data_IF_518172543559
#
_entry.id   IF_518172543559
#
_cell.length_a   1.000
_cell.length_b   1.000
_cell.length_c   1.000
_cell.angle_alpha   90.00
_cell.angle_beta   90.00
_cell.angle_gamma   90.00
#
_symmetry.space_group_name_H-M   'P 1'
#
loop_
_entity.id
_entity.type
_entity.pdbx_description
1 polymer ?
#
# COMPACT_ATOMS: atom_id res chain seq x y z
N UNK A 1 -27.06 0.66 26.32
CA UNK A 1 -27.22 -0.93 27.61
C UNK A 1 -26.55 -1.70 26.87
N UNK A 2 -25.34 -2.47 27.20
CA UNK A 2 -24.84 -3.42 26.51
C UNK A 2 -25.33 -4.79 27.62
N UNK A 3 -25.87 -5.52 26.97
CA UNK A 3 -26.07 -7.18 27.58
C UNK A 3 -24.96 -7.74 27.45
N UNK A 4 -24.51 -9.00 28.43
CA UNK A 4 -25.75 -9.77 29.15
C UNK A 4 -24.81 -10.50 30.60
N UNK A 5 -25.40 -10.40 31.92
CA UNK A 5 -24.76 -11.08 32.62
C UNK A 5 -25.50 -11.98 33.28
N UNK A 6 -24.71 -13.51 33.51
CA UNK A 6 -25.31 -14.81 33.98
C UNK A 6 -25.14 -14.58 35.45
N UNK A 7 -25.92 -14.95 36.03
CA UNK A 7 -25.95 -15.43 37.84
C UNK A 7 -25.91 -16.51 38.22
N UNK A 8 -24.94 -16.90 39.31
CA UNK A 8 -24.62 -18.03 39.97
C UNK A 8 -24.91 -18.23 41.64
N UNK A 9 -25.38 -19.64 41.57
CA UNK A 9 -25.56 -19.60 43.12
C UNK A 9 -24.38 -19.49 43.95
N UNK A 10 -23.90 -18.88 44.54
CA UNK A 10 -23.11 -18.54 45.77
C UNK A 10 -24.08 -18.56 47.26
N UNK A 11 -23.49 -19.93 48.03
CA UNK A 11 -24.42 -20.12 49.04
C UNK A 11 -25.37 -20.63 49.09
N UNK A 12 -26.30 -19.76 49.99
CA UNK A 12 -27.82 -20.08 49.88
C UNK A 12 -28.60 -18.76 49.15
N UNK A 13 -27.57 -17.80 48.16
CA UNK A 13 -28.11 -16.83 47.69
C UNK A 13 -27.67 -16.89 45.82
N UNK A 14 -28.12 -16.07 45.22
CA UNK A 14 -27.98 -15.83 44.10
C UNK A 14 -27.01 -14.42 44.01
N UNK A 15 -26.13 -14.26 43.50
CA UNK A 15 -25.19 -13.15 43.18
C UNK A 15 -25.49 -12.94 41.57
N UNK A 16 -25.63 -11.48 41.82
CA UNK A 16 -25.15 -11.27 40.47
C UNK A 16 -23.47 -10.94 40.15
N UNK A 17 -22.27 -11.54 39.27
CA UNK A 17 -21.28 -11.35 38.89
C UNK A 17 -21.63 -10.98 37.37
N UNK A 18 -20.98 -9.95 37.73
CA UNK A 18 -20.30 -9.64 36.14
C UNK A 18 -19.75 -10.29 35.60
N UNK A 19 -19.70 -10.53 33.61
CA UNK A 19 -19.31 -11.13 33.36
C UNK A 19 -17.78 -10.41 33.19
N UNK A 20 -16.55 -11.06 34.05
CA UNK A 20 -15.44 -10.89 34.28
C UNK A 20 -14.75 -10.98 33.20
N UNK A 21 -14.81 -11.83 32.54
CA UNK A 21 -14.36 -13.00 31.66
C UNK A 21 -14.87 -12.54 29.86
N UNK A 22 -13.76 -12.80 29.40
CA UNK A 22 -14.50 -12.31 27.57
C UNK A 22 -14.09 -13.84 27.04
N UNK A 23 -14.09 -14.91 28.14
CA UNK A 23 -13.64 -16.74 27.53
C UNK A 23 -14.40 -17.16 26.38
N UNK A 24 -16.07 -16.27 26.28
CA UNK A 24 -16.85 -17.20 25.33
C UNK A 24 -16.75 -16.16 24.05
N UNK A 25 -15.48 -15.39 23.97
CA UNK A 25 -15.18 -14.19 22.71
C UNK A 25 -13.79 -15.63 22.43
N UNK A 26 -13.04 -15.94 22.75
CA UNK A 26 -11.79 -16.63 22.95
C UNK A 26 -12.69 -17.73 22.46
N UNK A 27 -13.50 -18.53 23.16
CA UNK A 27 -13.59 -19.79 22.28
C UNK A 27 -14.59 -19.53 20.91
N UNK A 28 -14.90 -18.80 20.63
CA UNK A 28 -16.02 -17.96 19.12
C UNK A 28 -14.47 -18.37 18.64
N UNK A 29 -13.41 -17.52 19.03
CA UNK A 29 -12.50 -17.08 17.76
C UNK A 29 -11.10 -18.70 17.69
N UNK A 30 -11.43 -19.62 18.70
CA UNK A 30 -10.99 -21.19 18.61
C UNK A 30 -11.45 -21.28 17.82
N UNK A 31 -12.94 -21.53 17.92
CA UNK A 31 -13.66 -22.36 16.81
C UNK A 31 -13.75 -21.94 15.51
N UNK A 32 -13.43 -20.38 15.25
CA UNK A 32 -13.30 -20.26 13.70
C UNK A 32 -11.60 -20.72 13.66
N UNK A 33 -11.10 -21.54 14.41
CA UNK A 33 -9.39 -21.61 14.30
C UNK A 33 -8.17 -20.78 13.92
N UNK A 34 -8.42 -19.63 15.19
CA UNK A 34 -7.87 -18.65 14.93
C UNK A 34 -6.95 -18.86 16.70
N UNK A 35 -5.62 -18.80 16.53
CA UNK A 35 -4.73 -18.85 17.55
C UNK A 35 -4.02 -17.69 18.46
N UNK A 36 -5.18 -17.41 19.48
CA UNK A 36 -5.77 -17.13 20.24
C UNK A 36 -4.38 -16.56 21.22
N UNK A 37 -3.91 -15.28 21.46
CA UNK A 37 -2.88 -14.74 22.14
C UNK A 37 -3.36 -14.04 23.57
N UNK A 38 -2.95 -13.99 24.84
CA UNK A 38 -3.21 -13.10 25.76
C UNK A 38 -2.59 -12.09 25.78
N UNK A 39 -2.81 -11.06 25.88
CA UNK A 39 -2.21 -9.79 25.79
C UNK A 39 -2.20 -9.23 27.52
N UNK A 40 -1.55 -8.27 27.75
CA UNK A 40 -1.56 -7.44 28.73
C UNK A 40 -3.14 -6.18 28.04
N UNK A 41 -4.01 -5.82 29.06
CA UNK A 41 -4.76 -5.12 29.46
C UNK A 41 -4.38 -3.59 29.89
N UNK A 42 -2.94 -3.45 29.67
CA UNK A 42 -2.70 -2.17 30.51
C UNK A 42 -2.85 -1.21 29.77
N UNK A 43 -3.17 -1.06 28.33
CA UNK A 43 -2.70 -0.06 27.13
C UNK A 43 -1.57 -0.80 26.66
N UNK A 44 -0.64 -1.27 26.86
CA UNK A 44 0.67 -1.72 26.57
C UNK A 44 0.60 -2.96 24.86
N UNK A 45 -0.82 -3.54 24.97
CA UNK A 45 -0.79 -4.57 23.90
C UNK A 45 -0.04 -5.85 24.06
N UNK A 46 0.85 -5.79 25.18
CA UNK A 46 2.24 -6.70 25.11
C UNK A 46 1.76 -8.15 25.42
N UNK A 47 1.96 -9.27 24.65
CA UNK A 47 1.82 -10.62 24.96
C UNK A 47 2.20 -11.12 26.11
N UNK A 48 1.10 -11.95 26.74
CA UNK A 48 1.51 -12.12 28.28
C UNK A 48 2.37 -13.88 28.31
N UNK A 49 2.76 -13.94 26.68
CA UNK A 49 2.77 -15.48 26.60
C UNK A 49 4.37 -15.59 25.69
N UNK A 50 5.26 -16.19 25.80
CA UNK A 50 6.51 -16.20 24.60
C UNK A 50 5.77 -16.39 23.37
N UNK A 51 5.79 -15.36 22.51
CA UNK A 51 5.07 -15.68 21.43
C UNK A 51 5.78 -16.75 20.15
N UNK A 52 6.73 -16.41 20.12
CA UNK A 52 7.80 -17.26 19.37
C UNK A 52 7.48 -18.54 19.27
N UNK A 53 7.27 -19.04 20.39
CA UNK A 53 6.62 -20.54 20.40
C UNK A 53 5.14 -20.99 20.05
N UNK A 54 4.58 -20.09 19.92
CA UNK A 54 3.33 -20.37 18.68
C UNK A 54 3.13 -19.87 17.26
N UNK A 55 4.15 -19.56 17.03
CA UNK A 55 3.88 -19.17 15.66
C UNK A 55 3.25 -20.66 15.11
N UNK A 56 3.91 -21.50 15.07
CA UNK A 56 3.56 -22.95 14.42
C UNK A 56 2.53 -23.75 15.34
N UNK A 57 2.02 -23.63 16.48
CA UNK A 57 1.37 -24.53 17.17
C UNK A 57 0.70 -23.35 17.85
N UNK A 58 -0.73 -23.92 18.10
CA UNK A 58 -1.63 -23.67 18.73
C UNK A 58 -1.80 -23.49 20.41
N UNK A 59 -1.70 -22.37 20.95
CA UNK A 59 -2.22 -22.34 22.45
C UNK A 59 -2.91 -22.88 23.27
N UNK A 60 -2.51 -24.06 23.99
CA UNK A 60 -3.08 -25.05 24.92
C UNK A 60 -4.55 -24.08 25.57
N UNK A 61 -5.47 -24.30 25.48
CA UNK A 61 -6.73 -24.00 26.05
C UNK A 61 -6.81 -24.33 27.62
N UNK A 62 -6.27 -24.88 28.22
CA UNK A 62 -5.83 -25.16 29.45
C UNK A 62 -4.77 -23.38 30.01
N UNK A 63 -4.18 -23.14 29.48
CA UNK A 63 -3.39 -22.39 29.19
C UNK A 63 -4.05 -20.63 29.50
N UNK A 64 -4.90 -20.76 27.94
CA UNK A 64 -5.96 -19.25 28.03
C UNK A 64 -6.60 -19.60 28.68
N UNK A 65 -7.31 -20.53 29.15
CA UNK A 65 -8.06 -20.66 30.23
C UNK A 65 -7.81 -19.53 31.40
N UNK A 66 -6.93 -20.03 31.96
CA UNK A 66 -5.62 -19.28 33.17
C UNK A 66 -5.80 -17.81 32.93
N UNK A 67 -5.88 -17.07 31.83
CA UNK A 67 -5.96 -15.89 31.37
C UNK A 67 -6.89 -14.86 31.16
N UNK A 68 -8.08 -15.33 30.47
CA UNK A 68 -9.27 -15.22 29.91
C UNK A 68 -10.86 -15.65 31.00
N UNK A 69 -10.55 -16.69 31.53
CA UNK A 69 -11.67 -17.35 32.38
C UNK A 69 -10.83 -17.36 34.30
N UNK A 70 -9.75 -16.65 34.50
CA UNK A 70 -9.58 -16.91 35.90
C UNK A 70 -10.73 -15.79 36.72
N UNK A 71 -11.28 -15.88 37.82
CA UNK A 71 -12.63 -15.08 38.53
C UNK A 71 -11.90 -14.16 39.20
N UNK A 72 -10.44 -14.50 39.38
CA UNK A 72 -9.46 -13.17 40.52
C UNK A 72 -8.47 -12.29 40.12
N UNK A 73 -8.68 -12.43 38.72
CA UNK A 73 -8.09 -11.89 37.86
C UNK A 73 -9.01 -10.63 36.76
N UNK A 74 -8.30 -9.69 36.19
CA UNK A 74 -8.94 -9.23 35.11
C UNK A 74 -8.48 -10.01 34.13
N UNK A 75 -9.63 -9.61 32.83
CA UNK A 75 -9.27 -10.35 31.58
C UNK A 75 -8.53 -10.19 30.86
N UNK A 76 -7.75 -10.60 30.25
CA UNK A 76 -6.35 -10.24 29.07
C UNK A 76 -6.95 -9.75 27.56
N UNK A 77 -6.36 -9.18 27.24
CA UNK A 77 -6.99 -8.17 25.50
C UNK A 77 -5.92 -9.80 24.84
N UNK A 78 -7.18 -9.63 23.73
CA UNK A 78 -7.06 -11.21 23.28
C UNK A 78 -6.41 -10.21 21.52
N UNK A 79 -5.26 -11.05 21.18
CA UNK A 79 -4.69 -11.22 19.99
C UNK A 79 -4.63 -12.29 19.56
N UNK A 80 -4.84 -12.56 18.40
CA UNK A 80 -4.41 -13.07 17.70
C UNK A 80 -2.92 -13.65 16.69
N UNK A 81 -2.77 -14.62 16.87
CA UNK A 81 -1.04 -15.11 15.77
C UNK A 81 -1.54 -15.16 14.77
N UNK A 82 -0.83 -14.17 13.50
CA UNK A 82 -1.29 -14.42 12.16
C UNK A 82 -0.08 -15.52 11.64
N UNK A 83 -0.75 -16.01 10.78
CA UNK A 83 0.19 -17.06 9.95
C UNK A 83 -0.26 -18.39 9.94
N UNK A 84 0.51 -19.68 9.67
CA UNK A 84 0.19 -20.83 10.00
C UNK A 84 -0.79 -21.37 10.65
N UNK A 85 -0.41 -20.43 12.28
CA UNK A 85 -1.31 -21.07 13.16
C UNK A 85 -2.68 -20.80 13.10
N UNK A 86 -2.72 -20.15 12.33
CA UNK A 86 -4.11 -19.40 12.41
C UNK A 86 -4.81 -19.72 10.83
N UNK A 87 -4.25 -20.58 10.30
CA UNK A 87 -4.75 -21.38 9.02
C UNK A 87 -4.59 -20.76 7.87
N UNK A 88 -3.56 -19.94 7.87
CA UNK A 88 -2.48 -19.03 7.07
C UNK A 88 -3.53 -17.90 6.65
N UNK A 89 -3.75 -17.25 8.29
CA UNK A 89 -4.52 -16.06 8.24
C UNK A 89 -3.44 -14.67 8.17
N UNK A 90 -3.85 -13.98 7.54
CA UNK A 90 -3.32 -12.25 7.07
C UNK A 90 -4.31 -11.15 7.14
N UNK A 91 -3.52 -9.96 8.12
CA UNK A 91 -4.28 -9.17 8.70
C UNK A 91 -3.82 -7.62 7.52
N UNK A 92 -4.35 -7.24 6.84
CA UNK A 92 -4.06 -5.88 6.68
C UNK A 92 -4.68 -5.14 7.41
N UNK A 93 -3.64 -3.94 8.06
CA UNK A 93 -3.29 -3.18 8.97
C UNK A 93 -3.54 -1.72 8.61
N UNK A 94 -4.48 -1.06 8.16
CA UNK A 94 -4.81 0.40 7.71
C UNK A 94 -5.01 1.37 9.19
N UNK A 95 -3.91 2.52 9.47
CA UNK A 95 -4.28 3.30 10.49
C UNK A 95 -4.66 4.48 10.36
N UNK A 96 -5.77 4.62 8.96
CA UNK A 96 -6.86 6.01 8.87
C UNK A 96 -7.63 5.63 7.93
N UNK A 97 -7.31 6.55 6.74
CA UNK A 97 -8.31 7.02 5.89
C UNK A 97 -8.32 6.05 4.32
N UNK A 98 -6.65 5.68 3.70
CA UNK A 98 -6.37 4.97 3.06
C UNK A 98 -7.38 3.49 2.63
N UNK A 99 -7.53 2.86 3.77
CA UNK A 99 -9.00 2.19 3.88
C UNK A 99 -10.01 2.53 3.00
N UNK A 100 -10.34 3.35 3.00
CA UNK A 100 -11.74 3.55 1.53
C UNK A 100 -11.28 3.39 0.19
N UNK A 101 -10.76 4.61 -0.06
CA UNK A 101 -10.16 4.56 -1.15
C UNK A 101 -9.56 3.10 -2.07
N UNK A 102 -8.87 2.67 -0.80
CA UNK A 102 -8.03 1.45 -0.91
C UNK A 102 -8.91 0.04 -1.74
N UNK A 103 -10.62 0.40 -0.79
CA UNK A 103 -11.24 -0.63 -0.88
C UNK A 103 -11.88 -0.28 -2.40
N UNK A 104 -12.24 1.26 -2.74
CA UNK A 104 -12.73 1.62 -3.95
C UNK A 104 -11.91 1.09 -5.02
N UNK A 105 -10.41 1.02 -4.78
CA UNK A 105 -9.50 0.59 -5.79
C UNK A 105 -10.05 -0.91 -6.21
N UNK A 106 -9.55 -1.45 -5.16
CA UNK A 106 -10.43 -3.12 -5.20
C UNK A 106 -10.71 -3.67 -5.83
N UNK A 107 -12.16 -3.16 -5.27
CA UNK A 107 -13.75 -3.10 -6.27
C UNK A 107 -13.55 -2.53 -7.90
N UNK A 108 -12.74 -2.09 -8.01
CA UNK A 108 -12.72 -1.63 -9.33
C UNK A 108 -12.08 -3.06 -10.37
N UNK A 109 -11.05 -3.28 -9.80
CA UNK A 109 -9.76 -4.57 -10.55
C UNK A 109 -10.70 -5.53 -10.24
N UNK A 110 -11.06 -5.84 -8.88
CA UNK A 110 -11.95 -7.57 -8.81
C UNK A 110 -13.55 -7.14 -8.93
N UNK A 111 -14.22 -6.42 -9.07
CA UNK A 111 -15.61 -6.29 -9.35
C UNK A 111 -16.73 -6.31 -8.02
N UNK A 112 -17.96 -6.21 -8.33
CA UNK A 112 -18.59 -5.93 -7.12
C UNK A 112 -19.04 -7.17 -6.20
N UNK A 113 -19.22 -7.18 -5.01
CA UNK A 113 -19.51 -7.64 -4.20
C UNK A 113 -18.28 -7.74 -3.13
N UNK A 114 -17.09 -7.27 -3.11
CA UNK A 114 -16.12 -7.39 -3.04
C UNK A 114 -16.28 -6.95 -0.94
N UNK A 115 -17.01 -5.84 -1.22
CA UNK A 115 -16.81 -5.27 0.15
C UNK A 115 -17.53 -6.13 1.38
N UNK A 116 -18.34 -6.91 1.23
CA UNK A 116 -19.28 -7.79 2.03
C UNK A 116 -18.43 -9.03 2.41
N UNK A 117 -17.73 -9.25 1.47
CA UNK A 117 -16.98 -10.66 1.85
C UNK A 117 -15.81 -10.97 2.69
N UNK A 118 -15.49 -9.67 3.26
CA UNK A 118 -14.03 -9.59 3.93
C UNK A 118 -14.83 -9.20 5.52
N UNK A 119 -14.17 -10.19 6.72
CA UNK A 119 -14.35 -9.14 8.35
C UNK A 119 -13.12 -8.24 8.08
N UNK A 120 -14.02 -6.85 8.81
CA UNK A 120 -13.65 -5.71 8.87
C UNK A 120 -13.80 -5.27 10.17
N UNK A 121 -12.75 -4.92 10.85
CA UNK A 121 -12.60 -4.40 12.52
C UNK A 121 -12.28 -3.06 12.56
N UNK A 122 -12.72 -2.05 12.78
CA UNK A 122 -12.34 -0.56 13.03
C UNK A 122 -11.55 -0.64 14.43
N UNK A 123 -10.28 -0.15 14.50
CA UNK A 123 -9.51 0.00 15.39
C UNK A 123 -9.75 1.44 16.54
N UNK A 124 -9.06 1.26 17.70
CA UNK A 124 -9.48 2.34 18.77
C UNK A 124 -8.98 3.83 18.04
N UNK A 125 -7.90 3.79 17.19
CA UNK A 125 -7.38 4.80 16.73
C UNK A 125 -8.28 5.63 15.16
N UNK A 126 -8.90 4.73 14.96
CA UNK A 126 -9.97 5.31 13.54
C UNK A 126 -9.82 4.56 12.53
N UNK A 127 -8.38 3.38 12.39
CA UNK A 127 -7.82 2.37 11.42
C UNK A 127 -8.80 1.56 10.87
N UNK A 128 -8.93 0.72 10.32
CA UNK A 128 -9.19 -0.53 9.97
C UNK A 128 -8.12 -2.19 9.87
N UNK A 129 -8.60 -2.96 10.86
CA UNK A 129 -8.01 -4.44 10.18
C UNK A 129 -8.78 -4.96 9.21
N UNK A 130 -8.56 -5.71 8.28
CA UNK A 130 -8.87 -6.17 7.00
C UNK A 130 -8.55 -8.12 6.63
N UNK A 131 -9.30 -8.90 6.91
CA UNK A 131 -9.10 -10.13 7.38
C UNK A 131 -9.19 -11.43 6.00
N UNK A 132 -7.80 -11.62 5.81
CA UNK A 132 -8.53 -12.88 4.93
C UNK A 132 -7.35 -14.24 5.30
N UNK A 133 -7.54 -15.03 4.45
CA UNK A 133 -6.36 -16.30 4.30
C UNK A 133 -5.84 -16.43 3.20
N UNK A 134 -4.80 -16.65 2.70
CA UNK A 134 -3.71 -16.86 1.50
C UNK A 134 -3.28 -18.21 1.75
N UNK A 135 -3.47 -19.18 0.97
CA UNK A 135 -2.15 -20.25 0.72
C UNK A 135 -0.67 -19.76 0.39
N UNK A 136 -0.35 -18.64 0.12
CA UNK A 136 0.98 -18.42 0.57
C UNK A 136 0.46 -17.06 1.36
N UNK A 137 1.78 -16.82 2.02
CA UNK A 137 1.94 -15.69 2.61
C UNK A 137 3.36 -15.59 3.01
N UNK A 138 3.53 -13.86 3.57
CA UNK A 138 4.87 -13.74 3.63
C UNK A 138 4.90 -12.97 4.97
N UNK A 139 5.94 -13.13 6.12
CA UNK A 139 5.89 -12.19 6.89
C UNK A 139 5.20 -11.18 6.78
N UNK A 140 5.41 -10.01 8.12
CA UNK A 140 4.75 -8.35 8.01
C UNK A 140 5.46 -7.32 6.78
N UNK A 141 4.75 -7.17 6.39
CA UNK A 141 5.16 -6.03 4.92
C UNK A 141 4.54 -4.89 5.48
N UNK A 142 5.61 -4.22 5.10
CA UNK A 142 5.27 -2.34 5.46
C UNK A 142 4.96 -2.28 4.15
N UNK A 143 3.70 -2.01 3.76
CA UNK A 143 3.00 -1.19 2.13
C UNK A 143 3.07 0.40 2.18
N UNK A 144 2.80 0.81 2.93
CA UNK A 144 2.48 1.85 2.57
C UNK A 144 3.01 3.22 3.79
N UNK A 145 3.96 4.04 3.66
CA UNK A 145 4.28 5.17 4.15
C UNK A 145 4.01 6.40 3.98
N UNK A 146 3.61 7.09 4.87
CA UNK A 146 3.56 9.28 5.22
C UNK A 146 4.47 9.67 4.39
N UNK A 147 4.56 11.00 4.33
CA UNK A 147 5.73 11.65 3.25
C UNK A 147 6.43 11.82 4.76
N UNK A 148 6.32 11.91 5.64
CA UNK A 148 7.19 12.34 7.11
C UNK A 148 7.59 10.54 8.04
N UNK A 149 7.52 9.70 7.08
CA UNK A 149 8.28 7.82 7.08
C UNK A 149 7.07 6.95 7.90
N UNK A 150 5.82 8.09 8.56
CA UNK A 150 4.99 7.10 9.43
C UNK A 150 4.82 5.91 8.56
N UNK A 151 4.50 4.32 8.85
CA UNK A 151 4.28 3.50 8.72
C UNK A 151 2.40 3.43 8.76
N UNK A 152 1.72 3.87 7.30
CA UNK A 152 -0.08 3.64 7.47
C UNK A 152 -0.83 2.49 6.77
N UNK A 153 0.12 1.57 5.93
CA UNK A 153 -0.25 0.26 5.39
C UNK A 153 0.71 -0.85 5.98
N UNK A 154 0.38 -1.88 6.50
CA UNK A 154 0.98 -3.08 6.87
C UNK A 154 0.36 -4.52 6.75
N UNK A 155 0.91 -5.24 6.03
CA UNK A 155 0.53 -6.62 6.55
C UNK A 155 0.91 -7.22 7.94
N UNK A 156 -0.04 -7.91 8.84
CA UNK A 156 0.35 -8.99 9.79
C UNK A 156 0.20 -10.47 9.19
N UNK A 157 1.38 -10.77 8.69
CA UNK A 157 1.56 -11.98 8.15
C UNK A 157 1.96 -13.12 9.18
N UNK A 158 2.89 -14.17 8.63
CA UNK A 158 3.82 -14.56 9.27
C UNK A 158 4.28 -14.27 10.64
N UNK A 159 4.51 -14.21 11.65
CA UNK A 159 4.64 -13.54 13.07
C UNK A 159 4.42 -12.09 12.66
N UNK A 160 3.41 -12.32 12.94
CA UNK A 160 2.39 -11.22 13.15
C UNK A 160 1.20 -11.20 14.04
N UNK A 161 0.45 -10.23 14.42
CA UNK A 161 -0.27 -10.14 15.46
C UNK A 161 -1.21 -9.13 15.11
N UNK A 162 -2.94 -9.41 15.49
CA UNK A 162 -3.92 -8.83 14.87
C UNK A 162 -4.40 -8.42 16.49
N UNK A 163 -4.58 -7.43 17.12
CA UNK A 163 -5.84 -7.35 18.45
C UNK A 163 -7.13 -7.30 17.99
N UNK A 164 -7.84 -8.34 18.90
CA UNK A 164 -9.37 -8.78 18.31
C UNK A 164 -10.24 -7.82 19.23
N UNK A 165 -11.63 -7.73 18.86
CA UNK A 165 -12.87 -7.54 19.13
C UNK A 165 -12.93 -8.12 20.26
N UNK A 166 -13.96 -7.50 20.94
CA UNK A 166 -13.64 -8.25 22.79
C UNK A 166 -12.89 -8.38 23.48
N UNK A 167 -11.75 -7.55 23.33
CA UNK A 167 -10.54 -7.17 23.97
C UNK A 167 -11.49 -5.88 25.33
N UNK A 168 -10.94 -6.17 26.04
CA UNK A 168 -11.25 -4.77 27.06
C UNK A 168 -10.77 -3.67 26.79
N UNK A 169 -11.36 -2.66 27.06
CA UNK A 169 -11.03 -1.61 26.28
C UNK A 169 -9.92 -0.88 26.61
N UNK A 170 -9.37 -0.77 27.91
CA UNK A 170 -7.80 -0.98 28.65
C UNK A 170 -6.82 -1.41 27.86
N UNK A 171 -7.03 -2.46 26.98
CA UNK A 171 -5.93 -3.03 25.91
C UNK A 171 -5.49 -2.09 25.59
N UNK A 172 -5.95 -1.20 24.45
CA UNK A 172 -5.60 -0.45 23.96
C UNK A 172 -5.30 1.08 24.16
N UNK A 173 -3.89 2.14 24.84
CA UNK A 173 -3.69 3.20 25.22
C UNK A 173 -4.82 4.32 25.05
N UNK A 174 -5.52 4.28 24.14
CA UNK A 174 -6.99 5.55 24.26
C UNK A 174 -8.16 4.82 24.95
N UNK A 175 -8.20 3.53 25.39
CA UNK A 175 -9.03 3.05 26.33
C UNK A 175 -10.08 3.16 25.27
N UNK A 176 -10.29 2.85 24.33
CA UNK A 176 -11.77 2.45 23.23
C UNK A 176 -11.14 0.64 22.72
N UNK A 177 -12.80 0.25 22.74
CA UNK A 177 -12.57 -1.01 22.20
C UNK A 177 -12.67 -0.99 20.46
N UNK A 178 -11.61 -2.26 20.11
CA UNK A 178 -11.74 -2.90 18.64
C UNK A 178 -13.43 -3.54 18.35
N UNK A 179 -13.82 -3.13 16.99
CA UNK A 179 -15.40 -3.32 17.03
C UNK A 179 -15.49 -3.95 15.50
N UNK A 180 -15.95 -5.31 15.27
CA UNK A 180 -16.31 -5.80 14.13
C UNK A 180 -17.11 -4.88 13.55
N UNK A 181 -17.22 -4.60 12.44
CA UNK A 181 -18.10 -3.35 11.61
C UNK A 181 -18.75 -4.25 10.61
N UNK A 182 -17.83 -5.47 9.48
CA UNK A 182 -18.51 -6.01 8.49
C UNK A 182 -18.20 -7.55 8.83
N UNK A 183 -19.11 -8.43 8.07
CA UNK A 183 -18.48 -9.59 8.15
C UNK A 183 -18.29 -9.97 9.59
N UNK A 184 -18.09 -12.15 9.72
CA UNK A 184 -17.75 -12.48 10.72
C UNK A 184 -16.65 -13.72 10.92
N UNK A 185 -15.98 -13.65 11.76
CA UNK A 185 -14.69 -14.76 11.95
C UNK A 185 -14.91 -15.79 11.73
N UNK A 186 -16.27 -16.58 11.60
CA UNK A 186 -16.59 -17.79 11.25
C UNK A 186 -16.76 -18.23 9.67
N UNK A 187 -16.73 -17.17 9.04
CA UNK A 187 -16.29 -16.80 7.46
C UNK A 187 -15.29 -15.90 7.03
N UNK A 188 -13.97 -16.34 7.83
CA UNK A 188 -12.74 -15.58 6.96
C UNK A 188 -12.44 -16.28 5.54
N UNK A 189 -12.56 -15.24 4.54
CA UNK A 189 -12.38 -16.35 3.17
C UNK A 189 -11.41 -16.56 2.63
N UNK A 190 -11.02 -17.32 2.14
CA UNK A 190 -9.69 -17.91 1.45
C UNK A 190 -9.38 -17.51 -0.08
N UNK A 191 -8.45 -16.81 -0.14
CA UNK A 191 -8.23 -15.60 -1.47
C UNK A 191 -6.89 -16.68 -1.78
N UNK A 192 -7.20 -16.56 -3.70
CA UNK A 192 -6.03 -16.79 -4.60
C UNK A 192 -4.61 -15.81 -4.13
N UNK A 193 -3.45 -16.34 -4.82
CA UNK A 193 -2.12 -15.88 -4.36
C UNK A 193 -2.30 -14.30 -5.27
N UNK A 194 -3.23 -14.39 -6.56
CA UNK A 194 -3.35 -13.36 -7.24
C UNK A 194 -3.95 -12.24 -6.82
N UNK A 195 -5.20 -12.78 -6.12
CA UNK A 195 -5.79 -12.16 -5.82
C UNK A 195 -5.48 -10.81 -4.28
N UNK A 196 -4.40 -11.81 -3.44
CA UNK A 196 -3.60 -11.15 -2.25
C UNK A 196 -2.95 -10.15 -3.05
N UNK A 197 -2.43 -10.76 -4.16
CA UNK A 197 -0.97 -9.42 -5.32
C UNK A 197 -2.13 -8.44 -4.99
N UNK A 198 -3.07 -7.52 -6.06
CA UNK A 198 -4.13 -7.33 -6.08
C UNK A 198 -4.50 -6.34 -4.96
N UNK A 199 -4.50 -6.67 -3.86
CA UNK A 199 -4.24 -6.24 -2.17
C UNK A 199 -3.50 -5.74 -1.89
N UNK A 200 -2.37 -6.34 -2.18
CA UNK A 200 -0.62 -5.89 -1.37
C UNK A 200 -0.55 -4.42 -2.37
N UNK A 201 -0.76 -4.29 -4.21
CA UNK A 201 -0.63 -3.66 -4.48
C UNK A 201 -1.03 -2.68 -4.97
N UNK A 202 -2.11 -2.63 -4.68
CA UNK A 202 -3.48 -1.81 -4.58
C UNK A 202 -2.60 -0.74 -2.91
N UNK A 203 -2.31 -1.55 -2.06
CA UNK A 203 -2.07 -0.96 -1.12
C UNK A 203 -1.09 -0.34 -1.05
N UNK A 204 0.40 -0.56 -1.54
CA UNK A 204 1.57 0.07 -2.03
C UNK A 204 1.81 1.33 -2.47
N UNK A 205 -0.02 1.43 -3.52
CA UNK A 205 -0.43 2.84 -4.27
C UNK A 205 -0.07 4.17 -2.93
N UNK A 206 -0.60 4.14 -2.07
CA UNK A 206 -0.58 4.22 -0.88
C UNK A 206 0.58 4.98 -0.39
N UNK A 207 1.88 4.69 -1.17
CA UNK A 207 3.30 5.01 -0.36
C UNK A 207 3.72 6.35 -0.49
N UNK A 208 3.82 7.44 0.10
CA UNK A 208 4.36 9.22 0.17
C UNK A 208 5.71 8.89 0.45
N UNK A 209 6.49 7.75 0.76
CA UNK A 209 7.83 8.50 0.94
C UNK A 209 8.44 9.01 -0.14
N UNK A 210 8.98 10.23 -0.13
CA UNK A 210 10.23 10.81 -1.02
C UNK A 210 11.17 9.45 -1.74
N UNK A 211 10.61 9.05 -2.85
CA UNK A 211 11.72 8.42 -3.53
C UNK A 211 13.31 8.82 -3.62
N UNK A 212 13.71 8.32 -2.93
CA UNK A 212 15.16 8.67 -3.10
C UNK A 212 15.47 8.51 -4.63
N UNK A 213 15.96 8.87 -5.43
CA UNK A 213 16.61 8.99 -6.91
C UNK A 213 17.85 7.95 -6.84
N UNK A 214 17.12 7.03 -7.05
CA UNK A 214 18.23 5.97 -7.78
C UNK A 214 18.61 6.13 -8.90
N UNK A 215 20.21 6.78 -8.51
CA UNK A 215 20.75 6.89 -9.86
C UNK A 215 21.05 6.51 -11.26
N UNK A 216 19.77 6.68 -11.48
CA UNK A 216 19.43 5.31 -12.57
C UNK A 216 19.24 6.61 -14.03
N UNK A 217 20.71 6.65 -14.45
CA UNK A 217 21.41 6.72 -16.32
C UNK A 217 20.87 8.39 -16.23
N UNK A 218 21.59 9.56 -15.15
CA UNK A 218 22.30 10.44 -15.96
C UNK A 218 23.88 9.93 -16.39
N UNK A 219 23.74 9.21 -17.89
CA UNK A 219 24.80 9.43 -18.63
C UNK A 219 25.55 10.37 -19.21
N UNK A 220 26.12 11.12 -18.60
CA UNK A 220 26.90 12.51 -19.37
C UNK A 220 26.88 11.92 -20.85
N UNK A 221 26.41 12.24 -21.56
CA UNK A 221 27.82 11.84 -22.82
C UNK A 221 28.95 12.06 -22.79
N UNK A 222 29.74 11.06 -23.35
CA UNK A 222 31.65 12.14 -23.33
C UNK A 222 31.49 12.89 -25.03
N UNK A 223 31.46 13.88 -24.55
CA UNK A 223 31.57 14.85 -25.63
C UNK A 223 33.06 14.98 -26.47
N UNK A 224 33.09 14.91 -27.56
CA UNK A 224 34.43 14.15 -27.91
C UNK A 224 35.70 15.48 -27.93
N UNK A 225 34.62 16.79 -27.74
CA UNK A 225 35.77 17.40 -27.99
C UNK A 225 36.14 18.29 -25.97
N UNK A 226 36.04 17.32 -25.29
CA UNK A 226 36.69 17.43 -23.76
C UNK A 226 35.97 18.63 -22.96
N UNK A 227 34.89 19.45 -23.30
CA UNK A 227 34.19 20.25 -22.81
C UNK A 227 33.20 19.46 -21.26
N UNK A 228 33.09 20.18 -20.51
CA UNK A 228 32.45 19.38 -19.14
C UNK A 228 30.95 19.02 -19.38
N UNK A 229 30.80 18.11 -18.68
CA UNK A 229 29.42 17.69 -18.38
C UNK A 229 28.60 19.09 -18.45
N UNK A 230 26.84 19.36 -19.09
CA UNK A 230 26.14 20.53 -19.04
C UNK A 230 25.59 19.93 -17.26
N UNK A 231 25.22 21.08 -16.40
CA UNK A 231 24.84 21.17 -15.35
C UNK A 231 23.59 20.59 -15.42
N UNK A 232 23.29 19.85 -14.09
CA UNK A 232 21.86 19.51 -14.06
C UNK A 232 20.77 20.19 -14.40
N UNK A 233 19.55 19.56 -15.19
CA UNK A 233 18.65 20.72 -15.68
C UNK A 233 19.09 21.09 -17.06
N UNK A 234 20.23 20.63 -17.44
CA UNK A 234 20.60 21.57 -19.16
C UNK A 234 20.61 20.49 -19.94
N UNK A 235 20.36 19.22 -19.52
CA UNK A 235 20.04 18.01 -20.51
C UNK A 235 19.00 18.08 -21.35
N UNK A 236 19.39 17.34 -22.20
CA UNK A 236 18.17 16.79 -23.05
C UNK A 236 16.93 16.03 -22.35
N UNK A 237 17.21 14.71 -21.49
CA UNK A 237 16.75 14.08 -20.45
C UNK A 237 16.02 15.12 -19.53
N UNK A 238 16.39 15.94 -18.76
CA UNK A 238 16.49 17.08 -17.70
C UNK A 238 15.11 17.63 -18.32
N UNK A 239 15.33 18.34 -19.19
CA UNK A 239 14.35 19.27 -19.96
C UNK A 239 13.04 18.48 -20.24
N UNK A 240 13.24 17.37 -20.88
CA UNK A 240 12.30 16.42 -21.35
C UNK A 240 11.31 15.89 -19.74
N UNK A 241 11.39 15.51 -19.17
CA UNK A 241 11.19 15.27 -17.90
C UNK A 241 9.89 16.68 -17.26
N UNK A 242 10.91 17.67 -17.28
CA UNK A 242 9.65 19.06 -17.24
C UNK A 242 8.93 19.18 -18.42
N UNK A 243 9.23 19.10 -19.45
CA UNK A 243 7.84 19.74 -20.66
C UNK A 243 7.34 18.68 -21.52
N UNK A 244 7.87 17.49 -21.74
CA UNK A 244 7.35 15.76 -21.95
C UNK A 244 5.80 15.88 -21.71
N UNK A 245 4.97 15.46 -22.63
CA UNK A 245 3.63 15.04 -22.11
C UNK A 245 3.64 13.23 -21.83
N UNK A 246 2.75 13.19 -21.26
CA UNK A 246 2.81 11.25 -21.08
C UNK A 246 1.92 11.16 -22.40
N UNK A 247 1.46 11.87 -22.67
CA UNK A 247 -0.01 11.21 -24.12
C UNK A 247 1.26 11.37 -25.22
N UNK A 248 2.24 11.95 -25.56
CA UNK A 248 3.07 11.57 -26.39
C UNK A 248 4.39 10.55 -26.46
N UNK A 249 4.42 10.23 -24.91
CA UNK A 249 5.68 8.78 -24.20
C UNK A 249 4.65 7.88 -24.68
N UNK A 250 3.29 7.55 -23.61
CA UNK A 250 2.58 6.49 -23.94
C UNK A 250 1.83 5.97 -24.94
N UNK A 251 0.79 6.94 -25.55
CA UNK A 251 0.22 7.00 -26.37
C UNK A 251 0.51 6.84 -27.88
N UNK A 252 1.64 7.19 -27.89
CA UNK A 252 2.46 6.50 -29.33
C UNK A 252 2.39 5.20 -29.79
N UNK A 253 2.42 4.32 -28.50
CA UNK A 253 2.74 3.26 -28.12
C UNK A 253 1.77 1.82 -27.67
N UNK A 254 0.61 2.68 -27.90
CA UNK A 254 -0.41 1.93 -27.84
C UNK A 254 -1.31 2.24 -26.62
N UNK A 255 -0.81 2.51 -25.48
CA UNK A 255 -1.39 3.04 -24.23
C UNK A 255 -2.58 3.42 -24.44
N UNK A 256 -3.79 3.36 -23.98
CA UNK A 256 -4.93 3.89 -23.95
C UNK A 256 -5.27 4.76 -22.79
N UNK A 257 -5.33 5.88 -22.83
CA UNK A 257 -5.54 6.88 -21.76
C UNK A 257 -7.12 6.80 -21.37
N UNK A 258 -7.43 6.19 -20.46
CA UNK A 258 -9.09 6.12 -19.79
C UNK A 258 -9.59 6.97 -18.90
N UNK A 259 -8.62 7.78 -18.02
CA UNK A 259 -9.32 8.63 -17.52
C UNK A 259 -8.45 9.73 -16.93
N UNK A 260 -8.82 10.93 -16.90
CA UNK A 260 -7.80 12.38 -16.23
C UNK A 260 -8.74 12.85 -15.16
N UNK A 261 -8.64 13.09 -13.67
CA UNK A 261 -9.21 13.65 -13.06
C UNK A 261 -8.26 13.60 -11.68
N UNK A 262 -8.32 14.50 -11.70
CA UNK A 262 -7.49 16.08 -9.89
C UNK A 262 -6.38 15.68 -10.22
N UNK A 263 -6.13 15.73 -12.02
CA UNK A 263 -4.32 15.89 -11.75
C UNK A 263 -3.47 14.44 -11.94
N UNK A 264 -4.47 13.35 -11.82
CA UNK A 264 -3.88 12.09 -12.37
C UNK A 264 -4.65 11.72 -13.51
N UNK A 265 -3.72 10.88 -14.30
CA UNK A 265 -4.07 10.26 -15.72
C UNK A 265 -4.12 8.58 -15.39
N UNK A 266 -4.97 7.69 -15.60
CA UNK A 266 -5.14 6.73 -15.40
C UNK A 266 -5.29 6.08 -17.47
N UNK A 267 -4.53 5.04 -17.05
CA UNK A 267 -3.75 4.29 -18.64
C UNK A 267 -3.69 3.10 -18.23
N UNK A 268 -4.10 2.52 -19.44
CA UNK A 268 -4.62 1.23 -19.90
C UNK A 268 -3.21 0.66 -20.79
N UNK A 269 -2.71 -0.38 -20.61
CA UNK A 269 -1.36 -1.03 -21.70
C UNK A 269 -2.17 -1.30 -22.94
N UNK A 270 -1.09 -1.86 -23.77
CA UNK A 270 -1.52 -2.08 -25.30
C UNK A 270 -2.19 -3.98 -24.86
N UNK A 271 -2.93 -4.14 -26.18
CA UNK A 271 -3.50 -5.34 -26.10
C UNK A 271 -4.25 -5.89 -24.61
N UNK A 272 -4.68 -5.01 -23.59
CA UNK A 272 -5.95 -4.56 -23.03
C UNK A 272 -6.83 -4.64 -23.32
N UNK A 273 -8.21 -5.15 -23.49
CA UNK A 273 -9.40 -5.02 -23.72
C UNK A 273 -10.96 -4.53 -22.94
N UNK A 274 -10.51 -5.26 -21.04
CA UNK A 274 -11.48 -4.89 -20.47
C UNK A 274 -11.47 -3.26 -19.53
N UNK A 275 -10.68 -2.64 -20.42
CA UNK A 275 -11.15 -0.77 -19.72
C UNK A 275 -10.68 -0.76 -17.98
N UNK A 276 -9.76 -1.91 -17.96
CA UNK A 276 -9.34 -1.69 -16.73
C UNK A 276 -7.52 -1.01 -16.55
N UNK A 277 -7.70 -0.25 -15.13
CA UNK A 277 -6.05 0.63 -15.22
C UNK A 277 -5.17 -0.46 -15.57
N UNK A 278 -4.06 0.27 -15.99
CA UNK A 278 -2.38 -0.89 -15.72
C UNK A 278 -1.15 0.32 -15.08
N UNK A 279 -1.42 1.68 -15.65
CA UNK A 279 -0.75 2.35 -14.75
C UNK A 279 -1.47 3.88 -14.94
N UNK A 280 -0.90 4.51 -13.51
CA UNK A 280 -0.93 5.85 -13.21
C UNK A 280 -0.28 6.94 -13.49
N UNK A 281 -0.53 8.45 -14.31
CA UNK A 281 0.77 9.13 -14.40
C UNK A 281 0.44 10.47 -13.28
N UNK A 282 0.71 11.40 -12.61
CA UNK A 282 1.05 12.06 -11.77
C UNK A 282 0.26 11.74 -10.27
N UNK A 283 0.20 10.62 -10.21
CA UNK A 283 -0.28 10.42 -8.64
C UNK A 283 1.39 9.83 -8.00
N UNK A 284 2.09 9.62 -8.58
CA UNK A 284 3.44 9.71 -7.89
C UNK A 284 4.21 10.85 -8.76
N UNK A 285 5.28 11.78 -7.38
CA UNK A 285 5.34 12.96 -7.90
C UNK A 285 7.30 12.87 -7.67
N UNK A 286 8.52 13.46 -8.46
CA UNK A 286 9.57 14.04 -7.91
C UNK A 286 9.84 15.01 -6.65
N UNK A 287 11.19 14.82 -6.13
CA UNK A 287 10.90 15.95 -5.25
C UNK A 287 10.86 17.50 -5.68
N UNK A 288 11.27 17.26 -7.24
CA UNK A 288 10.38 18.77 -7.73
C UNK A 288 9.15 18.63 -8.37
N UNK A 289 8.46 18.16 -7.93
CA UNK A 289 6.76 18.02 -8.44
C UNK A 289 6.77 17.48 -9.35
N UNK A 290 7.73 16.89 -10.36
CA UNK A 290 6.87 16.85 -11.40
C UNK A 290 6.35 15.00 -12.09
N UNK A 291 5.67 15.42 -12.59
CA UNK A 291 4.80 13.58 -12.73
C UNK A 291 5.62 12.77 -12.76
N UNK A 292 5.36 11.33 -12.07
CA UNK A 292 5.67 10.23 -12.82
C UNK A 292 4.91 9.34 -13.46
N UNK A 293 4.87 7.90 -13.67
CA UNK A 293 4.65 7.15 -14.40
C UNK A 293 4.79 5.68 -12.79
N UNK A 294 3.66 5.54 -12.66
CA UNK A 294 3.58 4.24 -11.86
C UNK A 294 2.86 3.32 -12.27
N UNK A 295 3.58 1.90 -13.09
CA UNK A 295 2.92 1.37 -13.59
C UNK A 295 2.63 -0.33 -12.36
N UNK A 296 1.26 -0.52 -13.14
CA UNK A 296 0.38 -1.69 -11.73
C UNK A 296 0.76 -3.32 -12.38
N UNK A 297 0.83 -3.07 -14.05
CA UNK A 297 0.49 -4.37 -14.36
C UNK A 297 2.15 -5.18 -14.71
N UNK A 298 1.91 -6.33 -14.36
CA UNK A 298 2.97 -7.44 -14.38
C UNK A 298 3.25 -7.77 -16.33
N UNK A 299 2.19 -7.42 -17.04
CA UNK A 299 2.16 -7.69 -18.80
C UNK A 299 2.20 -6.21 -19.40
N UNK A 300 3.08 -5.34 -18.08
CA UNK A 300 3.38 -4.17 -19.44
C UNK A 300 5.33 -3.91 -19.67
N UNK A 301 5.61 -5.16 -19.83
CA UNK A 301 7.04 -4.55 -20.56
C UNK A 301 6.78 -3.55 -22.06
N UNK A 302 7.49 -2.47 -21.74
CA UNK A 302 9.32 -2.79 -21.10
C UNK A 302 9.13 -2.51 -19.46
N UNK A 303 7.85 -2.12 -18.97
CA UNK A 303 8.07 -2.06 -17.59
C UNK A 303 7.60 -3.15 -16.66
N UNK A 304 8.01 -3.23 -15.44
CA UNK A 304 8.04 -3.97 -14.36
C UNK A 304 7.04 -3.41 -13.42
N UNK A 305 6.29 -4.50 -12.79
CA UNK A 305 5.53 -4.19 -12.17
C UNK A 305 5.89 -3.53 -10.87
N UNK A 306 4.95 -2.62 -10.36
CA UNK A 306 5.13 -1.63 -8.84
C UNK A 306 6.37 -0.57 -9.06
N UNK A 307 6.80 -0.48 -10.05
CA UNK A 307 7.75 0.25 -10.30
C UNK A 307 7.58 2.10 -10.84
N UNK A 308 8.06 3.10 -10.71
CA UNK A 308 7.88 4.46 -11.28
C UNK A 308 8.51 4.45 -12.39
N UNK A 309 8.42 5.34 -13.26
CA UNK A 309 9.05 6.02 -13.90
C UNK A 309 8.97 6.96 -14.57
N UNK A 310 9.97 8.17 -14.74
CA UNK A 310 10.14 9.36 -15.13
C UNK A 310 10.26 9.62 -16.70
N UNK A 311 9.33 10.51 -16.78
CA UNK A 311 8.75 10.44 -18.55
C UNK A 311 10.12 10.26 -19.86
N UNK A 312 11.58 10.94 -19.44
CA UNK A 312 12.63 10.46 -20.34
C UNK A 312 13.13 8.99 -19.98
N UNK A 313 12.56 8.02 -18.45
CA UNK A 313 13.32 6.46 -18.81
C UNK A 313 11.69 5.72 -19.23
N UNK A 314 10.59 6.65 -19.51
CA UNK A 314 9.87 5.79 -20.11
C UNK A 314 9.95 6.23 -21.52
N UNK A 315 10.09 6.92 -21.90
CA UNK A 315 10.64 7.30 -23.44
C UNK A 315 11.90 6.08 -24.07
N UNK A 316 12.94 6.28 -23.38
CA UNK A 316 13.81 5.28 -23.38
C UNK A 316 14.12 4.12 -23.04
N UNK A 317 12.83 3.63 -22.38
CA UNK A 317 12.52 2.04 -22.73
C UNK A 317 11.45 1.96 -23.70
N UNK A 318 10.68 2.52 -24.05
CA UNK A 318 9.51 2.61 -24.95
C UNK A 318 9.89 2.82 -27.13
N UNK A 319 10.65 4.09 -26.86
CA UNK A 319 11.80 4.01 -27.94
C UNK A 319 13.06 3.74 -28.60
N UNK A 320 13.77 3.74 -27.36
CA UNK A 320 15.17 3.13 -27.45
C UNK A 320 15.65 1.98 -27.15
N UNK A 321 14.60 1.29 -26.54
CA UNK A 321 14.87 -0.20 -26.08
C UNK A 321 15.66 -0.12 -24.58
N UNK A 322 15.83 0.75 -23.86
CA UNK A 322 16.62 1.09 -22.91
C UNK A 322 18.13 1.46 -23.02
N UNK A 323 17.93 2.12 -24.44
CA UNK A 323 19.16 2.83 -24.97
C UNK A 323 18.82 4.48 -24.78
N UNK A 324 19.26 4.54 -23.32
CA UNK A 324 19.37 6.49 -22.73
C UNK A 324 20.38 6.82 -23.66
N UNK A 325 21.54 6.85 -24.35
CA UNK A 325 22.41 7.68 -25.55
C UNK A 325 21.70 7.92 -26.60
N UNK A 326 20.81 6.70 -27.28
CA UNK A 326 20.19 7.27 -28.54
C UNK A 326 18.80 7.70 -28.17
N UNK A 327 18.73 7.85 -26.57
CA UNK A 327 17.22 8.71 -26.53
C UNK A 327 17.55 10.41 -26.43
N UNK A 328 18.81 10.46 -25.50
CA UNK A 328 19.02 11.47 -25.43
C UNK A 328 19.52 12.45 -26.44
N UNK A 329 20.04 11.85 -27.61
CA UNK A 329 20.62 12.50 -28.98
C UNK A 329 19.16 12.38 -29.56
N UNK A 330 18.26 11.79 -29.37
CA UNK A 330 16.77 12.01 -30.21
C UNK A 330 16.36 13.06 -29.58
N UNK A 331 16.03 13.17 -28.13
CA UNK A 331 15.71 14.66 -27.99
C UNK A 331 16.26 15.45 -28.02
N UNK A 332 17.50 15.62 -28.07
CA UNK A 332 18.65 16.74 -28.17
C UNK A 332 18.11 17.05 -30.12
N UNK A 333 17.48 16.13 -31.11
CA UNK A 333 17.28 16.81 -32.25
C UNK A 333 16.24 17.33 -32.77
N UNK A 334 15.14 17.11 -31.52
CA UNK A 334 13.83 17.44 -31.27
C UNK A 334 13.86 19.30 -30.36
N UNK A 335 14.95 19.06 -29.98
CA UNK A 335 15.10 20.97 -29.47
C UNK A 335 15.59 20.68 -27.90
N UNK A 336 15.43 19.66 -27.62
CA UNK A 336 15.53 19.50 -25.78
C UNK A 336 17.00 19.35 -25.18
N UNK A 337 17.48 20.48 -24.70
CA UNK A 337 18.55 20.52 -24.06
C UNK A 337 19.43 22.05 -24.43
N UNK A 338 20.57 22.32 -23.48
CA UNK A 338 20.78 23.75 -23.90
C UNK A 338 21.59 24.14 -25.25
N UNK A 339 21.78 23.07 -25.78
CA UNK A 339 22.30 23.30 -27.23
C UNK A 339 21.25 24.05 -28.39
N UNK A 340 19.75 23.70 -28.15
CA UNK A 340 19.10 24.43 -28.71
C UNK A 340 18.45 25.79 -27.92
N UNK A 341 18.35 25.66 -26.71
CA UNK A 341 17.72 26.93 -26.35
C UNK A 341 18.82 28.13 -26.71
N UNK A 342 20.21 27.87 -26.55
CA UNK A 342 20.81 28.95 -27.67
C UNK A 342 20.98 29.59 -29.20
N UNK A 343 20.76 28.02 -29.75
CA UNK A 343 20.22 28.25 -31.07
C UNK A 343 18.57 29.37 -31.37
N UNK A 344 17.76 28.66 -30.73
CA UNK A 344 16.61 29.62 -30.78
C UNK A 344 16.61 30.76 -30.23
N UNK A 345 17.42 31.60 -28.96
CA UNK A 345 17.76 32.54 -28.71
C UNK A 345 18.38 33.47 -30.31
N UNK A 346 19.36 32.58 -30.88
CA UNK A 346 19.83 33.46 -31.70
C UNK A 346 19.26 33.60 -32.81
N UNK A 347 18.41 32.64 -33.37
CA UNK A 347 17.16 32.67 -34.25
C UNK A 347 16.05 33.50 -34.06
N UNK A 348 15.89 34.17 -32.62
CA UNK A 348 14.44 34.95 -32.51
C UNK A 348 15.09 35.95 -32.39
N UNK A 349 16.36 36.38 -31.74
CA UNK A 349 17.81 37.96 -31.84
C UNK A 349 17.70 38.13 -33.61
N UNK A 350 18.11 36.87 -34.55
CA UNK A 350 18.35 37.38 -36.10
C UNK A 350 16.76 37.36 -36.73
N UNK A 351 15.76 37.09 -35.85
CA UNK A 351 14.94 37.40 -36.83
C UNK A 351 14.10 38.55 -36.40
N UNK A 352 14.82 39.08 -35.06
CA UNK A 352 14.08 40.66 -34.47
C UNK A 352 14.63 41.44 -35.23
N UNK A 353 16.20 41.21 -35.60
CA UNK A 353 16.77 42.11 -36.32
C UNK A 353 17.27 42.25 -37.84
N UNK A 354 16.39 40.81 -38.32
CA UNK A 354 15.63 41.43 -39.89
C UNK A 354 14.24 41.87 -39.71
N UNK A 355 13.27 41.62 -38.86
CA UNK A 355 12.19 42.79 -39.28
C UNK A 355 12.92 44.12 -38.52
N UNK A 356 13.93 44.59 -37.77
CA UNK A 356 13.68 45.97 -37.78
C UNK A 356 15.32 46.47 -38.14
N UNK A 357 15.89 46.09 -39.52
CA UNK A 357 16.93 46.59 -40.22
C UNK A 357 16.41 46.34 -41.72
N UNK A 358 15.50 45.82 -42.34
CA UNK A 358 14.90 46.05 -43.46
C UNK A 358 13.42 46.79 -43.96
N UNK A 359 13.11 47.74 -43.21
CA UNK A 359 12.43 49.13 -43.59
C UNK A 359 13.57 49.97 -43.64
#
# INVERSE_FOLDING_TARGET
>A
MSGQYDFQRCGEGWKWIPQRSNWHVVRYLRACGLNVMPLSATGSRIPKLKWSGYQGSVIPQDVLFRHFDDPWSNPSGIGVICGLASGNLEVLDFDGWQFFDWMDRVEGEIGAGFRDEHPIVLTPSGGHHFYYRCPVIEPNLKLAYSDIGDIQIETRGRGGMAVMPGSPPKTHPSGKSYKLVVGSFSHIPVITPERREVYIEMAKSFDERPIKQTDSGSIALPFPDGRQSPDFGDRPGDQFNVEGRWEDILGTKGWTLMQATGGVSHWQRPGKYDRSTSATTGHCRTEAGLDLLHVFSSNAVPFEAGETYTKFHAYTLLSHGGDFHSAAESLASRGFGSRASLCRVEEEVNSFFRRYYDE
#
